data_IF_966428058435
#
_entry.id   IF_966428058435
#
_cell.length_a   1.000
_cell.length_b   1.000
_cell.length_c   1.000
_cell.angle_alpha   90.00
_cell.angle_beta   90.00
_cell.angle_gamma   90.00
#
_symmetry.space_group_name_H-M   'P 1'
#
loop_
_entity.id
_entity.type
_entity.pdbx_description
1 polymer ?
#
# COMPACT_ATOMS: atom_id res chain seq x y z
N UNK A 1 11.59 10.58 1.07
CA UNK A 1 11.11 9.77 1.88
C UNK A 1 11.46 9.49 2.66
N UNK A 2 10.97 9.75 3.74
CA UNK A 2 11.33 8.73 5.29
C UNK A 2 10.96 7.42 4.94
N UNK A 3 9.82 6.89 4.60
CA UNK A 3 9.47 5.82 4.16
C UNK A 3 9.55 4.73 3.62
N UNK A 4 10.13 4.89 2.14
CA UNK A 4 11.32 4.26 1.29
C UNK A 4 12.39 5.22 0.17
N UNK A 5 13.29 4.78 -0.41
CA UNK A 5 13.97 5.12 -1.00
C UNK A 5 13.84 4.74 -2.90
N UNK A 6 13.68 5.41 -3.47
CA UNK A 6 13.70 6.11 -5.04
C UNK A 6 14.28 4.43 -5.45
N UNK A 7 15.97 4.47 -5.55
CA UNK A 7 16.58 3.60 -5.96
C UNK A 7 16.77 2.19 -5.86
N UNK A 8 16.24 2.28 -4.74
CA UNK A 8 16.09 0.40 -4.11
C UNK A 8 15.02 -0.15 -4.43
N UNK A 9 14.95 -1.22 -5.58
CA UNK A 9 14.31 -1.96 -5.93
C UNK A 9 13.17 -2.99 -4.91
N UNK A 10 13.88 -3.05 -3.86
CA UNK A 10 13.08 -4.19 -2.39
C UNK A 10 12.82 -3.01 -1.23
N UNK A 11 11.60 -2.69 -1.07
CA UNK A 11 11.15 -2.26 0.00
C UNK A 11 10.50 -2.94 1.04
N UNK A 12 11.00 -4.20 0.75
CA UNK A 12 10.44 -5.26 1.79
C UNK A 12 11.30 -5.03 3.17
N UNK A 13 10.68 -4.34 4.01
CA UNK A 13 11.61 -4.46 5.24
C UNK A 13 10.81 -5.05 6.59
N UNK A 14 11.51 -5.17 7.82
CA UNK A 14 11.51 -6.18 8.77
C UNK A 14 10.77 -5.31 9.72
N UNK A 15 9.65 -5.64 11.03
CA UNK A 15 9.31 -4.80 11.66
C UNK A 15 8.70 -6.02 12.66
N UNK A 16 9.86 -6.26 14.24
CA UNK A 16 9.47 -7.77 14.39
C UNK A 16 8.64 -8.74 13.96
N UNK A 17 9.15 -9.37 12.84
CA UNK A 17 8.77 -10.30 12.24
C UNK A 17 7.57 -10.46 11.02
N UNK A 18 7.37 -9.27 10.83
CA UNK A 18 6.54 -8.64 9.77
C UNK A 18 7.20 -8.58 8.63
N UNK A 19 6.54 -8.77 7.89
CA UNK A 19 7.24 -8.58 5.93
C UNK A 19 6.66 -7.68 5.56
N UNK A 20 6.92 -6.92 4.86
CA UNK A 20 5.94 -5.56 4.24
C UNK A 20 6.52 -5.62 2.69
N UNK A 21 5.48 -5.38 1.75
CA UNK A 21 5.90 -5.06 0.55
C UNK A 21 5.17 -3.56 0.32
N UNK A 22 6.02 -3.10 -0.23
CA UNK A 22 6.32 -1.35 -1.10
C UNK A 22 5.95 -1.16 -2.14
N UNK A 23 4.55 -0.91 -2.23
CA UNK A 23 4.04 -0.94 -4.22
C UNK A 23 4.14 0.60 -3.97
N UNK A 24 3.99 0.73 -4.99
CA UNK A 24 3.06 2.27 -5.31
C UNK A 24 2.65 2.30 -7.49
N UNK A 25 1.82 3.00 -7.16
CA UNK A 25 1.22 3.08 -8.57
C UNK A 25 0.72 4.48 -9.07
N UNK A 26 1.12 4.29 -10.32
CA UNK A 26 0.70 5.86 -10.92
C UNK A 26 -0.89 5.75 -11.19
N UNK A 27 -1.11 7.29 -11.20
CA UNK A 27 -2.95 7.17 -11.12
C UNK A 27 -2.56 7.10 -12.61
N UNK A 28 -3.83 6.18 -13.55
CA UNK A 28 -4.37 5.94 -14.75
C UNK A 28 -5.71 6.28 -15.09
N UNK A 29 -5.81 7.12 -16.05
CA UNK A 29 -7.08 7.37 -17.06
C UNK A 29 -7.46 6.71 -17.89
N UNK A 30 -8.52 6.29 -17.19
CA UNK A 30 -9.58 5.64 -18.78
C UNK A 30 -9.61 6.37 -20.05
N UNK A 31 -9.60 5.90 -21.26
CA UNK A 31 -9.59 6.83 -22.41
C UNK A 31 -10.91 7.33 -22.44
N UNK A 32 -11.88 7.42 -21.96
CA UNK A 32 -13.01 7.92 -21.55
C UNK A 32 -12.77 9.23 -20.48
N UNK A 33 -11.57 9.19 -19.98
CA UNK A 33 -11.19 10.23 -18.91
C UNK A 33 -12.44 10.88 -18.18
N UNK A 34 -13.00 9.90 -17.52
CA UNK A 34 -14.12 9.92 -16.41
C UNK A 34 -13.70 9.19 -15.58
N UNK A 35 -13.09 8.64 -15.14
CA UNK A 35 -12.44 7.88 -14.10
C UNK A 35 -11.16 7.82 -14.09
N UNK A 36 -10.73 7.46 -12.87
CA UNK A 36 -8.96 6.99 -12.50
C UNK A 36 -8.80 5.84 -11.41
N UNK A 37 -7.68 5.42 -11.77
CA UNK A 37 -7.55 4.25 -11.19
C UNK A 37 -6.10 4.01 -10.98
N UNK A 38 -5.32 3.53 -9.97
CA UNK A 38 -4.67 2.88 -9.62
C UNK A 38 -4.56 1.26 -10.02
N UNK A 39 -2.88 0.54 -9.92
CA UNK A 39 -3.10 -0.78 -10.00
C UNK A 39 -1.70 -1.34 -9.10
N UNK A 40 -1.94 -2.27 -8.92
CA UNK A 40 -1.04 -2.74 -7.81
C UNK A 40 -0.88 -4.34 -8.44
N UNK A 41 0.46 -4.72 -8.31
CA UNK A 41 0.93 -6.43 -8.05
C UNK A 41 1.21 -6.76 -6.84
N UNK A 42 0.19 -7.90 -6.70
CA UNK A 42 -0.40 -8.10 -5.16
C UNK A 42 0.71 -9.58 -5.18
N UNK A 43 1.09 -10.26 -6.03
CA UNK A 43 1.71 -11.71 -5.43
C UNK A 43 2.67 -11.42 -4.62
N UNK A 44 2.73 -12.73 -3.58
CA UNK A 44 3.77 -12.80 -2.73
C UNK A 44 3.60 -13.21 -1.14
N UNK A 45 4.01 -13.60 -0.52
CA UNK A 45 3.87 -14.18 0.82
C UNK A 45 3.87 -13.31 1.66
N UNK A 46 4.09 -11.92 1.83
CA UNK A 46 4.38 -10.55 2.50
C UNK A 46 3.16 -10.98 3.55
N UNK A 47 3.31 -9.88 4.50
CA UNK A 47 1.83 -9.84 5.89
C UNK A 47 1.41 -8.79 5.13
N UNK A 48 1.78 -7.69 5.25
CA UNK A 48 1.10 -6.33 4.55
C UNK A 48 1.87 -5.95 3.44
N UNK A 49 1.32 -5.06 2.40
CA UNK A 49 1.23 -4.10 1.43
C UNK A 49 1.00 -3.08 1.91
N UNK A 50 2.43 -2.29 1.48
CA UNK A 50 2.44 -0.48 1.54
C UNK A 50 2.19 0.36 -0.02
N UNK A 51 0.82 0.22 -0.10
CA UNK A 51 0.83 1.27 -1.30
C UNK A 51 0.83 2.29 -0.94
N UNK A 52 1.55 3.04 -2.50
CA UNK A 52 2.56 4.70 -2.23
C UNK A 52 1.03 5.01 -4.07
N UNK A 53 0.12 5.83 -3.97
CA UNK A 53 -0.74 6.10 -4.96
C UNK A 53 -0.23 7.73 -5.12
N UNK A 54 -0.06 7.60 -6.42
CA UNK A 54 -0.27 8.67 -6.58
C UNK A 54 -1.26 9.58 -6.95
N UNK A 55 -1.38 11.07 -6.31
CA UNK A 55 -2.20 11.40 -5.91
C UNK A 55 -3.27 12.14 -7.16
N UNK A 56 -2.40 12.54 -8.04
CA UNK A 56 -2.92 13.41 -9.44
C UNK A 56 -2.33 12.99 -10.30
N UNK A 57 -2.02 13.29 -11.85
CA UNK A 57 -1.43 12.80 -13.16
C UNK A 57 -0.45 13.96 -12.77
N UNK A 58 1.07 13.10 -12.77
CA UNK A 58 2.23 14.12 -12.46
C UNK A 58 2.70 14.43 -10.98
N UNK A 59 1.94 14.03 -10.22
CA UNK A 59 2.31 15.11 -9.11
C UNK A 59 3.34 13.65 -8.48
N UNK A 60 3.58 12.52 -9.63
CA UNK A 60 4.57 11.27 -8.84
C UNK A 60 3.78 11.08 -6.96
N UNK A 61 5.38 11.02 -6.29
CA UNK A 61 4.89 10.41 -4.74
C UNK A 61 5.16 12.14 -4.01
N UNK A 62 4.34 13.05 -4.31
CA UNK A 62 3.86 14.00 -3.62
C UNK A 62 2.39 13.93 -2.46
N UNK A 63 2.71 13.73 -1.66
CA UNK A 63 1.37 13.69 -0.92
C UNK A 63 0.42 12.67 -1.78
N UNK A 64 1.17 11.36 -1.60
CA UNK A 64 0.80 10.44 -1.99
C UNK A 64 -0.64 9.79 -1.22
N UNK A 65 -1.53 9.23 -1.95
CA UNK A 65 -2.55 8.20 -0.72
C UNK A 65 -1.70 7.03 -0.22
N UNK A 66 -2.06 6.83 0.65
CA UNK A 66 -1.09 5.58 1.45
C UNK A 66 -2.21 4.58 1.81
N UNK A 67 -2.00 2.83 1.10
CA UNK A 67 -2.87 2.26 1.67
C UNK A 67 -1.78 1.20 2.28
N UNK A 68 -2.61 0.47 3.64
CA UNK A 68 -1.99 -0.43 4.47
C UNK A 68 -3.58 -1.51 4.45
N UNK A 69 -2.82 -2.64 3.76
CA UNK A 69 -3.16 -3.86 3.76
C UNK A 69 -2.50 -4.93 3.63
N UNK A 70 -3.50 -5.50 5.12
CA UNK A 70 -2.97 -6.76 5.11
C UNK A 70 -3.16 -7.96 4.15
N UNK A 71 -2.54 -8.68 3.74
CA UNK A 71 -2.68 -9.75 2.81
C UNK A 71 -4.10 -10.57 2.60
N UNK A 72 -4.01 -10.78 4.00
CA UNK A 72 -5.00 -11.55 4.33
C UNK A 72 -6.49 -11.35 3.65
N UNK A 73 -6.85 -9.85 3.14
CA UNK A 73 -7.37 -9.11 2.49
C UNK A 73 -7.41 -9.04 0.77
N UNK A 74 -6.05 -9.30 0.54
CA UNK A 74 -6.19 -9.91 -0.90
C UNK A 74 -6.52 -10.88 -1.25
N UNK A 75 -5.89 -12.27 -0.56
CA UNK A 75 -6.33 -13.32 -0.84
C UNK A 75 -5.42 -14.07 -2.33
N UNK A 76 -6.33 -14.18 -3.44
CA UNK A 76 -5.40 -15.04 -4.68
C UNK A 76 -5.29 -14.51 -5.72
N UNK A 77 -6.08 -12.94 -5.62
CA UNK A 77 -5.67 -12.00 -6.49
C UNK A 77 -4.00 -11.72 -6.54
N UNK A 78 -3.73 -11.73 -7.89
CA UNK A 78 -2.29 -10.80 -8.52
C UNK A 78 -2.35 -9.90 -9.09
N UNK A 79 -3.34 -9.46 -9.19
CA UNK A 79 -3.30 -7.73 -9.22
C UNK A 79 -4.62 -7.05 -8.60
N UNK A 80 -4.49 -5.70 -8.04
CA UNK A 80 -5.36 -5.09 -7.50
C UNK A 80 -6.03 -4.34 -8.36
N UNK A 81 -6.96 -3.62 -8.89
CA UNK A 81 -7.70 -2.00 -9.63
C UNK A 81 -8.05 -1.36 -8.57
N UNK A 82 -7.44 -0.49 -8.00
CA UNK A 82 -8.21 0.47 -6.87
C UNK A 82 -8.88 1.38 -7.45
N UNK A 83 -10.11 2.15 -7.10
CA UNK A 83 -10.40 2.89 -7.64
C UNK A 83 -10.79 4.81 -6.74
N UNK A 84 -10.93 5.32 -7.25
CA UNK A 84 -10.23 6.55 -5.95
C UNK A 84 -11.31 6.84 -5.25
N UNK A 85 -12.63 6.00 -5.50
CA UNK A 85 -13.73 6.37 -4.55
C UNK A 85 -14.22 4.53 -3.79
N UNK A 86 -13.40 3.50 -4.61
CA UNK A 86 -13.60 2.22 -4.24
C UNK A 86 -13.43 1.89 -2.84
N UNK A 87 -13.83 0.69 -2.64
CA UNK A 87 -13.59 -0.35 -0.92
C UNK A 87 -12.36 0.20 -0.59
N UNK A 88 -11.09 -0.25 -1.47
CA UNK A 88 -9.67 -0.43 -1.00
C UNK A 88 -9.22 1.37 -0.52
N UNK A 89 -9.56 1.82 -0.62
CA UNK A 89 -9.14 3.44 -0.41
C UNK A 89 -10.09 3.70 1.00
N UNK A 90 -11.61 3.40 1.14
CA UNK A 90 -12.43 3.32 1.96
C UNK A 90 -11.67 3.04 3.44
N UNK A 91 -11.29 1.72 3.23
CA UNK A 91 -11.32 0.81 4.45
C UNK A 91 -10.08 0.90 4.63
N UNK A 92 -9.16 1.05 3.77
CA UNK A 92 -7.39 1.12 4.07
C UNK A 92 -6.49 1.88 4.28
N UNK A 93 -7.05 3.00 3.41
CA UNK A 93 -6.31 4.36 3.49
C UNK A 93 -5.85 4.66 5.32
N UNK A 94 -4.91 5.26 5.40
CA UNK A 94 -3.93 5.66 6.37
C UNK A 94 -3.59 6.73 5.98
N UNK A 95 -3.29 7.97 7.24
CA UNK A 95 -2.53 8.95 6.85
C UNK A 95 -0.74 8.74 7.31
N UNK A 96 -0.02 9.86 6.19
CA UNK A 96 1.33 9.40 6.58
C UNK A 96 1.77 9.12 7.85
N UNK A 97 1.26 10.09 8.39
CA UNK A 97 1.84 9.95 10.17
C UNK A 97 1.43 8.62 11.29
N UNK A 98 0.43 8.41 10.17
CA UNK A 98 -0.14 7.05 11.25
C UNK A 98 0.38 5.80 10.62
N UNK A 99 1.02 5.80 9.72
CA UNK A 99 1.40 4.09 8.98
C UNK A 99 2.49 4.10 9.84
N UNK A 100 3.38 4.26 10.55
CA UNK A 100 4.51 3.71 11.40
C UNK A 100 4.18 3.46 12.83
N UNK A 101 3.09 4.19 13.39
CA UNK A 101 2.35 3.45 14.85
C UNK A 101 1.18 2.03 14.42
N UNK A 102 0.95 2.43 13.46
CA UNK A 102 0.09 1.03 12.89
C UNK A 102 0.92 -0.16 12.95
N UNK A 103 1.86 -0.34 11.92
CA UNK A 103 2.51 -0.92 12.02
C UNK A 103 3.05 -1.21 13.22
N UNK A 104 3.67 -0.66 13.73
CA UNK A 104 4.21 -1.09 15.40
C UNK A 104 3.39 -2.03 16.31
N UNK A 105 2.24 -1.64 16.02
CA UNK A 105 1.08 -1.78 16.61
C UNK A 105 0.44 -3.57 16.02
N UNK A 106 0.92 -3.45 14.59
CA UNK A 106 0.61 -5.36 14.24
C UNK A 106 1.80 -5.97 14.54
N UNK A 107 3.34 -5.51 14.42
CA UNK A 107 4.01 -5.98 14.94
C UNK A 107 4.26 -6.65 16.38
N UNK A 108 3.21 -5.95 16.96
CA UNK A 108 3.00 -6.33 18.54
C UNK A 108 2.33 -7.69 18.86
N UNK A 109 1.01 -7.61 17.87
CA UNK A 109 0.27 -7.98 17.95
C UNK A 109 0.90 -9.38 17.10
N UNK A 110 1.77 -9.57 16.31
CA UNK A 110 2.01 -10.55 15.60
C UNK A 110 3.38 -11.49 16.82
N UNK A 111 3.95 -10.91 18.06
CA UNK A 111 4.75 -10.73 18.71
C UNK A 111 4.29 -11.54 19.77
N UNK A 112 2.70 -11.29 20.09
CA UNK A 112 2.65 -12.04 21.05
C UNK A 112 1.40 -12.97 20.65
N UNK A 113 1.37 -13.21 19.42
CA UNK A 113 0.53 -14.82 18.78
C UNK A 113 -0.73 -14.11 18.55
N UNK A 114 -1.39 -12.85 18.04
CA UNK A 114 -2.38 -12.55 18.17
C UNK A 114 -2.54 -12.16 16.55
N UNK A 115 -1.89 -12.29 16.03
CA UNK A 115 -1.56 -12.25 14.75
C UNK A 115 -1.22 -12.78 13.82
#
# INVERSE_FOLDING_TARGET
NKYFKKNNPVYDFWLDGLTIDVKYSSLYKRKNGNSHHWQLRTKGNQDFIVAFLERESGSELEEPNILLIPMQFIEEQKELHISQSGRWINDFQVEPEELQPLLKDYALLRKNGLF
#
